data_IF_960992361851
#
_entry.id   IF_960992361851
#
_cell.length_a   1.000
_cell.length_b   1.000
_cell.length_c   1.000
_cell.angle_alpha   90.00
_cell.angle_beta   90.00
_cell.angle_gamma   90.00
#
_symmetry.space_group_name_H-M   'P 1'
#
loop_
_entity.id
_entity.type
_entity.pdbx_description
1 polymer ?
#
# COMPACT_ATOMS: atom_id res chain seq x y z
N UNK A 1 22.29 -39.66 -15.60
CA UNK A 1 22.91 -40.26 -14.43
C UNK A 1 22.48 -38.16 -13.39
N UNK A 2 21.74 -38.51 -12.29
CA UNK A 2 21.49 -37.27 -11.96
C UNK A 2 22.97 -37.41 -10.38
N UNK A 3 24.00 -36.65 -10.54
CA UNK A 3 24.49 -36.58 -9.28
C UNK A 3 24.60 -35.93 -8.14
N UNK A 4 24.26 -36.14 -6.74
CA UNK A 4 24.51 -35.10 -5.59
C UNK A 4 25.23 -34.27 -5.39
N UNK A 5 26.79 -34.51 -6.24
CA UNK A 5 27.73 -33.40 -6.58
C UNK A 5 27.30 -32.27 -7.10
N UNK A 6 26.43 -32.01 -7.74
CA UNK A 6 26.03 -30.95 -8.12
C UNK A 6 24.85 -30.77 -7.66
N UNK A 7 24.20 -30.78 -6.46
CA UNK A 7 23.12 -30.51 -5.76
C UNK A 7 23.41 -29.77 -4.93
N UNK A 8 22.18 -28.45 -4.87
CA UNK A 8 22.29 -27.29 -3.77
C UNK A 8 21.04 -27.84 -2.56
N UNK A 9 21.29 -26.78 -1.48
CA UNK A 9 20.61 -26.96 0.01
C UNK A 9 19.16 -25.31 -0.38
N UNK A 10 18.25 -25.84 -0.19
CA UNK A 10 17.09 -25.13 0.27
C UNK A 10 17.13 -25.23 1.37
N UNK A 11 17.73 -24.28 2.25
CA UNK A 11 17.73 -23.67 4.00
C UNK A 11 16.58 -23.34 4.05
N UNK A 12 15.56 -23.50 5.08
CA UNK A 12 14.25 -22.88 5.57
C UNK A 12 12.89 -23.20 5.31
N UNK A 13 12.52 -24.44 4.26
CA UNK A 13 11.37 -24.65 4.19
C UNK A 13 10.61 -25.28 5.86
N UNK A 14 9.96 -24.08 6.71
CA UNK A 14 9.83 -24.93 7.72
C UNK A 14 8.35 -25.89 7.83
N UNK A 15 8.70 -26.89 8.80
CA UNK A 15 7.62 -27.60 9.19
C UNK A 15 8.01 -27.91 11.17
N UNK A 16 9.24 -27.24 11.40
CA UNK A 16 9.61 -26.67 12.70
C UNK A 16 10.79 -26.13 12.98
N UNK A 17 11.44 -25.23 13.37
CA UNK A 17 12.44 -25.17 14.64
C UNK A 17 12.51 -23.87 15.72
N UNK A 18 11.92 -22.99 14.81
CA UNK A 18 11.01 -21.82 15.77
C UNK A 18 9.82 -21.51 14.67
N UNK A 19 8.49 -21.54 15.77
CA UNK A 19 6.98 -21.87 14.83
C UNK A 19 6.92 -20.29 14.49
N UNK A 20 6.51 -19.82 13.44
CA UNK A 20 6.20 -18.23 13.60
C UNK A 20 4.45 -18.17 14.03
N UNK A 21 3.59 -17.89 14.82
CA UNK A 21 2.80 -17.89 15.35
C UNK A 21 1.76 -16.65 14.60
N UNK A 22 0.59 -16.71 14.92
CA UNK A 22 -0.61 -15.88 13.90
C UNK A 22 -0.19 -15.65 12.84
N UNK A 23 -0.14 -16.61 12.17
CA UNK A 23 -0.01 -17.21 10.34
C UNK A 23 -1.64 -16.90 10.28
N UNK A 24 -2.15 -16.15 8.94
CA UNK A 24 -3.09 -16.16 8.53
C UNK A 24 -3.45 -17.42 7.73
N UNK A 25 -3.89 -18.61 8.03
CA UNK A 25 -3.92 -20.19 7.20
C UNK A 25 -5.42 -19.87 6.33
N UNK A 26 -5.62 -18.29 5.63
CA UNK A 26 -6.47 -18.57 4.89
C UNK A 26 -6.06 -16.51 3.93
N UNK A 27 -4.62 -16.65 4.14
CA UNK A 27 -3.94 -15.57 3.14
C UNK A 27 -2.78 -15.94 2.84
N UNK A 28 -2.05 -15.86 1.69
CA UNK A 28 -1.13 -15.71 1.44
C UNK A 28 -0.03 -14.81 2.41
N UNK A 29 0.91 -15.04 3.04
CA UNK A 29 1.63 -14.35 3.66
C UNK A 29 3.22 -13.92 2.83
N UNK A 30 3.74 -12.65 2.70
CA UNK A 30 5.30 -12.56 3.19
C UNK A 30 5.51 -11.51 4.34
N UNK A 31 6.13 -12.05 4.92
CA UNK A 31 6.14 -11.70 6.45
C UNK A 31 7.59 -11.78 6.76
N UNK A 32 7.49 -11.09 8.31
CA UNK A 32 9.00 -11.50 9.16
C UNK A 32 8.93 -12.40 10.43
N UNK A 33 9.60 -12.88 10.92
CA UNK A 33 10.04 -13.95 11.86
C UNK A 33 8.81 -13.86 12.88
N UNK A 34 8.94 -12.35 13.27
CA UNK A 34 8.60 -11.85 14.52
C UNK A 34 7.07 -11.35 14.59
N UNK A 35 6.65 -11.37 12.89
CA UNK A 35 5.38 -11.28 12.69
C UNK A 35 4.72 -9.57 12.35
N UNK A 36 5.61 -9.14 13.04
CA UNK A 36 4.87 -7.68 13.03
C UNK A 36 4.73 -6.84 11.95
N UNK A 37 5.78 -7.51 10.73
CA UNK A 37 5.86 -6.50 9.51
C UNK A 37 6.11 -7.72 8.82
N UNK A 38 4.64 -7.45 7.53
CA UNK A 38 3.95 -8.39 6.10
C UNK A 38 3.62 -7.65 5.21
N UNK A 39 3.45 -8.32 4.41
CA UNK A 39 2.33 -8.35 3.31
C UNK A 39 1.36 -9.50 3.16
N UNK A 40 -0.31 -9.21 2.63
CA UNK A 40 -1.15 -10.18 2.89
C UNK A 40 -1.76 -10.03 1.32
N UNK A 41 -2.12 -11.43 1.43
CA UNK A 41 -2.89 -11.45 -0.24
C UNK A 41 -3.80 -12.49 0.01
N UNK A 42 -5.37 -11.88 0.31
CA UNK A 42 -5.90 -12.62 0.53
C UNK A 42 -7.14 -12.75 -0.45
N UNK A 43 -7.17 -14.15 -0.67
CA UNK A 43 -8.22 -15.09 -1.99
C UNK A 43 -9.59 -14.75 -1.60
N UNK A 44 -10.25 -14.86 -0.44
CA UNK A 44 -11.43 -14.57 -0.21
C UNK A 44 -11.84 -13.12 -0.18
N UNK A 45 -11.22 -12.38 0.52
CA UNK A 45 -11.83 -10.53 -0.10
C UNK A 45 -11.20 -9.85 -1.20
N UNK A 46 -10.22 -10.40 -1.88
CA UNK A 46 -9.72 -9.84 -3.09
C UNK A 46 -8.73 -8.56 -2.51
N UNK A 47 -8.24 -8.62 -1.13
CA UNK A 47 -7.61 -7.29 -0.87
C UNK A 47 -6.21 -7.91 -0.90
N UNK A 48 -4.95 -6.80 -0.92
CA UNK A 48 -3.88 -6.72 -0.16
C UNK A 48 -3.79 -5.85 0.66
N UNK A 49 -3.11 -6.51 1.98
CA UNK A 49 -3.27 -6.00 2.79
C UNK A 49 -1.03 -5.65 3.38
N UNK A 50 -0.98 -4.08 3.37
CA UNK A 50 1.11 -4.35 4.05
C UNK A 50 0.23 -3.75 5.61
N UNK A 51 1.26 -4.17 6.55
CA UNK A 51 1.24 -3.66 7.81
C UNK A 51 3.02 -3.61 8.18
N UNK A 52 3.51 -2.29 7.86
CA UNK A 52 4.55 -1.96 8.64
C UNK A 52 4.73 -1.25 9.57
N UNK A 53 5.17 -1.23 10.24
CA UNK A 53 4.56 -0.52 11.74
C UNK A 53 6.24 0.60 11.92
N UNK A 54 7.25 0.39 11.21
CA UNK A 54 8.26 1.15 10.73
C UNK A 54 7.75 2.25 9.80
N UNK A 55 6.97 2.37 9.09
CA UNK A 55 6.78 2.68 7.81
C UNK A 55 6.67 2.39 6.55
N UNK A 56 6.41 2.60 5.42
CA UNK A 56 6.19 2.68 3.96
C UNK A 56 6.99 3.82 3.01
N UNK A 57 7.95 3.19 2.62
CA UNK A 57 8.58 3.66 1.48
C UNK A 57 8.18 3.24 -0.19
N UNK A 58 7.53 4.02 -0.51
CA UNK A 58 7.28 3.83 -2.36
C UNK A 58 8.57 4.53 -2.70
N UNK A 59 9.26 4.27 -3.70
CA UNK A 59 10.51 4.53 -4.56
C UNK A 59 10.00 4.24 -5.46
N UNK A 60 8.96 5.37 -6.39
CA UNK A 60 8.73 4.92 -7.91
C UNK A 60 8.83 5.86 -8.64
N UNK A 61 8.94 6.39 -10.01
CA UNK A 61 8.77 7.19 -10.68
C UNK A 61 7.51 7.77 -11.13
N UNK A 62 6.06 6.97 -10.77
CA UNK A 62 5.17 7.35 -10.53
C UNK A 62 4.23 6.40 -9.80
N UNK A 63 3.40 6.74 -9.04
CA UNK A 63 2.19 6.02 -8.33
C UNK A 63 0.85 6.27 -8.60
N UNK A 64 0.10 5.41 -9.15
CA UNK A 64 -1.33 5.36 -10.10
C UNK A 64 -2.03 4.91 -8.98
N UNK A 65 -3.21 5.89 -8.55
CA UNK A 65 -4.63 5.15 -7.49
C UNK A 65 -5.72 5.08 -8.44
N UNK A 66 -6.42 4.69 -9.12
CA UNK A 66 -7.58 4.48 -9.98
C UNK A 66 -8.56 5.29 -9.40
N UNK A 67 -8.85 4.86 -7.94
CA UNK A 67 -10.23 5.55 -7.22
C UNK A 67 -9.98 6.29 -6.10
N UNK A 68 -10.64 6.02 -4.91
CA UNK A 68 -10.37 6.81 -3.38
C UNK A 68 -9.24 6.43 -2.80
N UNK A 69 -8.37 7.90 -2.34
CA UNK A 69 -6.85 7.22 -1.23
C UNK A 69 -7.55 8.04 -0.06
N UNK A 70 -7.32 7.21 1.11
CA UNK A 70 -8.31 7.84 2.19
C UNK A 70 -6.78 7.87 2.96
N UNK A 71 -6.55 9.12 3.91
CA UNK A 71 -5.34 9.11 4.73
C UNK A 71 -5.66 9.76 5.63
N UNK A 72 -5.53 9.00 7.10
CA UNK A 72 -5.76 9.74 8.17
C UNK A 72 -5.24 10.44 9.41
N UNK A 73 -4.16 10.34 8.83
CA UNK A 73 -2.88 11.44 8.94
C UNK A 73 -2.64 12.84 7.97
N UNK A 74 -1.67 13.38 8.50
CA UNK A 74 -0.93 14.59 7.71
C UNK A 74 -0.48 14.11 6.70
N UNK A 75 -0.92 14.40 5.16
CA UNK A 75 -0.48 14.79 3.75
C UNK A 75 0.68 15.56 3.94
N UNK A 76 1.56 15.30 2.96
CA UNK A 76 2.41 16.15 2.73
C UNK A 76 2.88 15.91 1.28
N UNK A 77 2.98 17.24 0.49
CA UNK A 77 3.42 16.92 -0.86
C UNK A 77 4.50 18.39 -0.81
N UNK A 78 5.67 18.13 -1.76
CA UNK A 78 6.26 18.85 -1.92
C UNK A 78 6.54 19.64 -3.17
N UNK A 79 5.75 19.16 -4.46
CA UNK A 79 5.79 19.63 -5.97
C UNK A 79 4.29 20.33 -6.29
N UNK A 80 3.81 20.66 -5.11
CA UNK A 80 2.38 21.37 -5.11
C UNK A 80 1.14 20.24 -5.58
N UNK A 81 -0.04 20.31 -5.26
CA UNK A 81 -1.07 20.15 -5.73
C UNK A 81 -1.78 20.36 -6.74
N UNK A 82 -2.44 19.52 -7.82
CA UNK A 82 -2.88 19.98 -8.77
C UNK A 82 -4.22 19.50 -8.72
N UNK A 83 -5.63 20.21 -8.73
CA UNK A 83 -6.63 19.48 -8.84
C UNK A 83 -7.83 19.93 -7.65
N UNK A 84 -6.65 21.02 -6.91
CA UNK A 84 -8.16 21.71 -5.49
C UNK A 84 -9.26 21.92 -5.97
N UNK A 85 -10.08 22.04 -5.19
CA UNK A 85 -11.23 22.28 -5.03
C UNK A 85 -11.70 24.05 -5.48
N UNK A 86 -10.32 24.60 -5.75
CA UNK A 86 -10.44 26.28 -5.72
C UNK A 86 -11.45 27.03 -7.01
N UNK A 87 -11.52 25.89 -8.07
CA UNK A 87 -11.80 26.43 -9.36
C UNK A 87 -13.24 26.46 -8.92
N UNK A 88 -13.85 25.71 -8.09
CA UNK A 88 -15.36 25.29 -7.86
C UNK A 88 -16.04 26.85 -7.29
N UNK A 89 -14.86 27.23 -6.17
CA UNK A 89 -15.30 28.47 -5.53
C UNK A 89 -15.25 30.01 -6.12
N UNK A 90 -14.24 29.83 -6.93
CA UNK A 90 -13.92 30.80 -8.09
C UNK A 90 -15.18 31.51 -9.03
N UNK A 91 -15.49 30.10 -9.38
CA UNK A 91 -16.83 30.33 -10.90
C UNK A 91 -18.10 30.67 -10.19
N UNK A 92 -18.24 29.94 -9.23
CA UNK A 92 -19.61 30.46 -7.83
C UNK A 92 -19.89 31.75 -7.85
N UNK A 93 -18.35 32.68 -7.50
CA UNK A 93 -18.25 33.85 -6.92
C UNK A 93 -18.64 34.75 -8.26
N UNK A 94 -17.58 34.32 -9.48
CA UNK A 94 -17.84 35.29 -10.74
C UNK A 94 -19.28 35.21 -11.37
N UNK A 95 -20.05 34.07 -10.97
CA UNK A 95 -21.45 34.20 -11.24
C UNK A 95 -22.26 34.84 -10.48
N UNK A 96 -21.65 34.82 -8.83
CA UNK A 96 -22.58 36.32 -8.39
C UNK A 96 -22.22 37.69 -8.48
N UNK A 97 -20.78 37.81 -8.80
CA UNK A 97 -20.82 39.10 -9.30
C UNK A 97 -21.48 39.85 -10.49
N UNK A 98 -21.36 38.81 -11.53
CA UNK A 98 -22.55 39.11 -12.64
C UNK A 98 -23.55 39.29 -12.76
N UNK A 99 -24.27 38.60 -11.26
CA UNK A 99 -25.65 39.73 -10.69
C UNK A 99 -26.01 40.66 -9.75
N UNK A 100 -24.64 41.52 -9.64
CA UNK A 100 -25.18 42.46 -8.52
C UNK A 100 -24.41 43.97 -9.55
N UNK A 101 -24.08 43.61 -10.88
CA UNK A 101 -23.19 44.67 -12.04
C UNK A 101 -24.76 45.26 -13.00
N UNK A 102 -26.01 44.10 -12.72
CA UNK A 102 -26.95 44.01 -13.75
C UNK A 102 -28.25 45.24 -13.15
#
# INVERSE_FOLDING_TARGET
MHDLSDAFCIVGPQSQARKISGINTSATQLRSDDGSTYFELNPDTRKIKIVAPGGLDVVAPLADFSEKVTIHGLLTWMGGMVGLLFLVWLQKSLVLLSFWVA
#
